data_IF_159730592471
#
_entry.id   IF_159730592471
#
_cell.length_a   1.000
_cell.length_b   1.000
_cell.length_c   1.000
_cell.angle_alpha   90.00
_cell.angle_beta   90.00
_cell.angle_gamma   90.00
#
_symmetry.space_group_name_H-M   'P 1'
#
loop_
_entity.id
_entity.type
_entity.pdbx_description
1 polymer ?
#
# COMPACT_ATOMS: atom_id res chain seq x y z
N UNK A 1 0.07 17.37 26.55
CA UNK A 1 -1.25 17.35 25.41
C UNK A 1 0.13 16.46 24.14
N UNK A 2 -1.22 15.85 23.81
CA UNK A 2 -0.54 14.79 22.34
C UNK A 2 -0.85 15.77 21.23
N UNK A 3 0.29 16.18 21.00
CA UNK A 3 0.33 16.86 19.41
C UNK A 3 0.94 15.95 18.33
N UNK A 4 -0.77 16.16 18.04
CA UNK A 4 -1.06 15.42 16.73
C UNK A 4 -0.23 16.13 15.39
N UNK A 5 0.12 15.18 14.83
CA UNK A 5 0.82 15.75 13.11
C UNK A 5 -0.08 15.34 12.13
N UNK A 6 -0.23 16.16 11.15
CA UNK A 6 -1.07 15.50 10.01
C UNK A 6 0.26 14.89 8.98
N UNK A 7 -0.46 13.94 8.44
CA UNK A 7 0.53 12.85 7.37
C UNK A 7 -0.05 12.55 6.64
N UNK A 8 0.22 12.52 5.20
CA UNK A 8 -0.09 12.52 3.54
C UNK A 8 0.48 10.84 3.29
N UNK A 9 1.70 10.16 4.59
CA UNK A 9 2.12 9.21 4.20
C UNK A 9 2.18 7.74 5.37
N UNK A 10 1.84 6.95 4.17
CA UNK A 10 2.27 5.52 5.40
C UNK A 10 3.30 4.36 4.70
N UNK A 11 4.24 4.56 5.66
CA UNK A 11 5.45 4.18 5.35
C UNK A 11 4.99 2.66 6.51
N UNK A 12 5.77 1.80 5.37
CA UNK A 12 5.75 0.14 5.71
C UNK A 12 6.81 -0.69 5.27
N UNK A 13 6.91 -1.77 6.23
CA UNK A 13 8.08 -2.80 5.71
C UNK A 13 7.92 -4.06 5.49
N UNK A 14 8.47 -4.43 4.47
CA UNK A 14 7.72 -6.04 4.27
C UNK A 14 8.36 -6.92 5.13
N UNK A 15 7.30 -7.74 5.71
CA UNK A 15 7.33 -8.82 6.54
C UNK A 15 7.37 -10.33 5.48
N UNK A 16 6.14 -10.16 5.07
CA UNK A 16 6.03 -11.69 3.83
C UNK A 16 5.68 -10.71 2.39
N UNK A 17 6.20 -11.66 1.71
CA UNK A 17 5.25 -11.33 0.63
C UNK A 17 4.89 -12.50 -0.57
N UNK A 18 3.46 -12.77 -1.38
CA UNK A 18 3.01 -14.13 -1.73
C UNK A 18 2.53 -13.62 -3.03
N UNK A 19 3.06 -14.46 -4.14
CA UNK A 19 1.89 -14.38 -5.04
C UNK A 19 0.61 -15.23 -5.00
N UNK A 20 -0.78 -14.47 -5.37
CA UNK A 20 -1.61 -15.23 -5.45
C UNK A 20 -2.35 -15.08 -6.40
N UNK A 21 -2.51 -16.52 -7.47
CA UNK A 21 -3.10 -16.78 -8.34
C UNK A 21 -4.40 -17.17 -8.68
N UNK A 22 -5.37 -16.17 -9.28
CA UNK A 22 -6.57 -16.96 -9.00
C UNK A 22 -7.17 -17.96 -10.60
N UNK A 23 -7.63 -19.06 -10.29
CA UNK A 23 -7.52 -19.43 -10.99
C UNK A 23 -8.68 -19.25 -12.24
N UNK A 24 -9.48 -18.87 -11.77
CA UNK A 24 -11.00 -17.99 -12.99
C UNK A 24 -10.39 -17.41 -14.24
N UNK A 25 -9.76 -16.39 -13.63
CA UNK A 25 -9.08 -15.35 -14.37
C UNK A 25 -7.65 -15.09 -14.55
N UNK A 26 -6.90 -16.69 -13.86
CA UNK A 26 -5.50 -16.15 -14.39
C UNK A 26 -5.16 -14.84 -13.56
N UNK A 27 -5.21 -14.65 -12.48
CA UNK A 27 -4.94 -13.08 -12.24
C UNK A 27 -4.02 -12.87 -11.40
N UNK A 28 -2.78 -12.73 -11.11
CA UNK A 28 -1.51 -12.78 -10.42
C UNK A 28 -1.80 -11.42 -9.54
N UNK A 29 -1.81 -11.82 -7.89
CA UNK A 29 -1.90 -10.46 -6.97
C UNK A 29 -0.75 -10.56 -6.01
N UNK A 30 0.12 -9.38 -5.65
CA UNK A 30 0.90 -9.38 -4.96
C UNK A 30 0.73 -9.48 -3.71
N UNK A 31 0.03 -10.14 -2.81
CA UNK A 31 0.02 -9.61 -1.12
C UNK A 31 1.43 -9.50 -0.04
N UNK A 32 1.07 -8.59 0.72
CA UNK A 32 2.46 -8.53 1.48
C UNK A 32 1.85 -8.07 2.73
N UNK A 33 2.39 -9.04 3.96
CA UNK A 33 2.22 -8.55 5.22
C UNK A 33 3.25 -7.57 5.69
N UNK A 34 3.06 -6.29 6.18
CA UNK A 34 4.09 -5.21 6.13
C UNK A 34 3.55 -4.64 7.84
N UNK A 35 4.86 -3.92 8.44
CA UNK A 35 5.10 -3.90 9.74
C UNK A 35 4.65 -2.41 9.43
N UNK A 36 3.94 -1.23 9.91
CA UNK A 36 3.93 0.01 9.92
C UNK A 36 4.95 0.61 10.73
N UNK A 37 5.43 1.71 9.86
CA UNK A 37 6.75 2.42 10.76
C UNK A 37 6.47 3.82 11.39
N UNK A 38 5.46 4.32 10.72
CA UNK A 38 5.08 5.79 11.08
C UNK A 38 3.66 5.92 11.71
N UNK A 39 3.08 4.99 11.86
CA UNK A 39 1.78 4.44 12.43
C UNK A 39 1.81 3.48 13.50
N UNK A 40 1.63 3.88 14.80
CA UNK A 40 1.47 2.45 15.75
C UNK A 40 0.26 1.99 15.54
N UNK A 41 -0.76 0.93 14.60
CA UNK A 41 -1.91 0.54 14.04
C UNK A 41 -1.52 -1.31 14.40
N UNK A 42 0.42 -1.14 14.14
CA UNK A 42 0.91 -3.18 14.29
C UNK A 42 1.11 -2.86 12.75
N UNK A 43 0.48 -3.61 11.67
CA UNK A 43 0.40 -4.55 10.89
C UNK A 43 -0.43 -3.85 9.89
N UNK A 44 0.08 -3.50 8.49
CA UNK A 44 -0.86 -3.68 7.41
C UNK A 44 -0.73 -4.95 6.46
N UNK A 45 -1.35 -5.29 5.72
CA UNK A 45 -1.73 -6.25 4.38
C UNK A 45 -2.05 -4.75 3.43
N UNK A 46 -0.93 -5.52 1.97
CA UNK A 46 -1.25 -4.31 0.77
C UNK A 46 -1.67 -5.31 -0.22
N UNK A 47 -2.70 -5.51 -1.10
CA UNK A 47 -2.87 -6.19 -2.32
C UNK A 47 -2.15 -5.52 -3.31
N UNK A 48 -1.16 -5.74 -4.09
CA UNK A 48 -1.38 -5.05 -4.92
C UNK A 48 -1.85 -5.87 -6.50
N UNK A 49 -2.22 -5.17 -7.39
CA UNK A 49 -3.48 -5.88 -8.60
C UNK A 49 -2.45 -5.33 -9.33
N UNK A 50 -2.09 -6.22 -10.81
CA UNK A 50 -2.07 -5.34 -12.19
C UNK A 50 -2.60 -5.19 -12.34
N UNK A 51 -2.88 -3.53 -13.91
CA UNK A 51 -4.05 -3.16 -14.34
C UNK A 51 -3.42 -3.16 -15.61
N UNK A 52 -4.76 -3.63 -16.99
CA UNK A 52 -3.70 -3.53 -18.53
C UNK A 52 -3.57 -1.67 -19.05
N UNK A 53 -2.78 -1.28 -19.20
CA UNK A 53 -2.70 0.09 -19.19
C UNK A 53 -3.23 1.21 -20.38
N UNK A 54 -4.00 0.26 -21.48
CA UNK A 54 -4.67 0.49 -22.19
C UNK A 54 -6.18 0.86 -21.43
N UNK A 55 -6.39 0.48 -20.32
CA UNK A 55 -7.92 0.68 -19.47
C UNK A 55 -7.23 2.13 -18.74
N UNK A 56 -6.74 2.79 -18.73
CA UNK A 56 -6.42 4.26 -18.37
C UNK A 56 -6.01 5.29 -19.65
N UNK A 57 -6.16 4.93 -20.77
CA UNK A 57 -6.19 5.77 -21.95
C UNK A 57 -7.66 6.11 -22.68
N UNK A 58 -8.31 5.61 -22.46
CA UNK A 58 -9.76 6.30 -22.38
C UNK A 58 -10.02 7.92 -21.41
N UNK A 59 -9.61 9.10 -22.35
CA UNK A 59 -9.52 10.09 -21.36
C UNK A 59 -10.56 10.63 -20.46
N UNK A 60 -10.83 9.92 -19.52
CA UNK A 60 -11.75 9.96 -18.05
C UNK A 60 -10.91 9.71 -17.66
N UNK A 61 -10.11 8.91 -16.94
CA UNK A 61 -9.89 7.95 -15.80
C UNK A 61 -8.05 8.95 -15.65
N UNK A 62 -7.51 9.57 -16.34
CA UNK A 62 -6.58 10.47 -15.91
C UNK A 62 -6.19 10.71 -14.16
N UNK A 63 -7.80 11.17 -13.32
CA UNK A 63 -7.90 11.18 -11.71
C UNK A 63 -8.60 9.81 -11.26
N UNK A 64 -8.55 8.84 -11.69
CA UNK A 64 -8.77 7.31 -11.17
C UNK A 64 -8.05 7.00 -10.06
N UNK A 65 -8.25 6.86 -8.89
CA UNK A 65 -7.19 6.54 -7.61
C UNK A 65 -6.44 5.36 -7.47
N UNK A 66 -5.11 5.30 -8.14
CA UNK A 66 -4.46 4.17 -7.91
C UNK A 66 -4.77 3.04 -6.68
N UNK A 67 -5.76 3.20 -6.38
CA UNK A 67 -5.76 2.25 -5.07
C UNK A 67 -6.67 3.39 -3.87
N UNK A 68 -6.88 1.92 -2.55
CA UNK A 68 -7.16 2.65 -1.34
C UNK A 68 -6.70 2.06 -0.25
N UNK A 69 -7.04 2.81 0.88
CA UNK A 69 -6.41 2.73 2.06
C UNK A 69 -7.76 2.40 2.85
N UNK A 70 -7.95 1.15 3.67
CA UNK A 70 -9.06 1.06 4.50
C UNK A 70 -8.70 0.90 5.98
N UNK A 71 -9.37 2.09 7.09
CA UNK A 71 -8.93 1.55 8.37
C UNK A 71 -10.00 1.68 9.20
N UNK A 72 -10.31 0.48 9.81
CA UNK A 72 -11.01 0.10 10.45
C UNK A 72 -11.37 0.28 12.13
N UNK A 73 -11.97 0.44 12.70
CA UNK A 73 -11.91 0.90 14.19
C UNK A 73 -11.96 -0.58 15.02
N UNK A 74 -12.55 -1.60 14.33
CA UNK A 74 -12.31 -2.94 15.21
C UNK A 74 -11.60 -3.95 14.59
N UNK A 75 -10.45 -3.73 14.01
CA UNK A 75 -9.76 -4.30 13.31
C UNK A 75 -7.91 -3.08 13.51
N UNK A 76 -7.00 -3.86 14.16
CA UNK A 76 -5.84 -3.46 14.45
C UNK A 76 -5.02 -3.37 13.02
N UNK A 77 -5.19 -4.09 12.27
CA UNK A 77 -4.58 -4.34 10.58
C UNK A 77 -5.19 -3.20 9.69
N UNK A 78 -4.28 -2.32 9.05
CA UNK A 78 -4.58 -1.35 7.78
C UNK A 78 -4.92 -2.42 6.89
N UNK A 79 -5.55 -2.33 6.06
CA UNK A 79 -5.81 -2.64 4.34
C UNK A 79 -5.74 -1.57 3.55
N UNK A 80 -4.59 -1.86 2.32
CA UNK A 80 -4.12 -1.25 1.41
C UNK A 80 -4.22 -1.85 0.10
N UNK A 81 -5.09 -1.68 -0.66
CA UNK A 81 -5.22 -2.24 -1.91
C UNK A 81 -4.90 -1.26 -2.85
N UNK A 82 -3.49 -1.50 -3.89
CA UNK A 82 -3.12 -1.19 -5.51
C UNK A 82 -3.36 -1.58 -6.25
N UNK A 83 -3.22 -0.64 -7.30
CA UNK A 83 -3.10 -0.91 -8.59
C UNK A 83 -2.10 -0.57 -9.48
N UNK A 84 -1.15 -1.11 -10.29
CA UNK A 84 -0.03 -1.42 -10.71
C UNK A 84 -0.12 -1.12 -12.08
N UNK A 85 0.63 -0.69 -13.35
CA UNK A 85 0.64 -0.87 -14.82
C UNK A 85 1.08 -2.20 -14.48
N UNK A 86 -0.12 -3.42 -15.96
CA UNK A 86 1.36 -4.97 -15.93
C UNK A 86 2.69 -4.79 -16.24
N UNK A 87 2.91 -3.61 -16.57
CA UNK A 87 4.31 -3.75 -17.45
C UNK A 87 5.58 -3.49 -15.57
N UNK A 88 5.15 -2.36 -14.65
CA UNK A 88 5.37 -2.20 -13.49
C UNK A 88 5.20 -3.00 -12.50
N UNK A 89 4.37 -3.82 -12.36
CA UNK A 89 3.98 -5.07 -11.69
C UNK A 89 4.96 -6.27 -11.91
N UNK A 90 5.08 -6.87 -13.54
CA UNK A 90 6.36 -7.51 -13.60
C UNK A 90 7.22 -7.27 -13.34
N UNK A 91 7.97 -6.49 -13.09
CA UNK A 91 8.92 -5.67 -13.21
C UNK A 91 9.22 -5.68 -11.44
N UNK A 92 8.28 -5.49 -10.75
CA UNK A 92 8.29 -5.48 -9.44
C UNK A 92 8.65 -6.96 -8.65
N UNK A 93 7.41 -7.98 -9.30
CA UNK A 93 8.32 -9.31 -9.00
C UNK A 93 9.51 -9.85 -9.67
N UNK A 94 9.70 -9.49 -10.47
CA UNK A 94 11.03 -9.93 -10.67
C UNK A 94 11.93 -9.54 -9.34
N UNK A 95 12.09 -8.16 -9.16
CA UNK A 95 12.91 -7.69 -8.24
C UNK A 95 13.07 -8.17 -7.04
N UNK A 96 11.63 -8.90 -6.24
CA UNK A 96 10.76 -8.94 -4.97
C UNK A 96 11.37 -10.88 -4.80
N UNK A 97 11.64 -11.34 -5.78
CA UNK A 97 12.20 -13.06 -6.05
C UNK A 97 13.85 -12.90 -5.67
N UNK A 98 14.59 -11.50 -5.70
CA UNK A 98 16.12 -11.80 -5.20
C UNK A 98 16.07 -12.07 -3.66
N UNK A 99 16.64 -12.63 -2.97
CA UNK A 99 17.05 -12.36 -1.58
C UNK A 99 17.79 -11.24 -1.32
N UNK A 100 17.05 -10.37 -0.42
CA UNK A 100 17.65 -9.37 0.21
C UNK A 100 17.64 -9.60 1.63
N UNK A 101 18.97 -8.64 2.20
CA UNK A 101 19.64 -8.79 3.10
C UNK A 101 18.42 -7.59 4.45
N UNK A 102 17.80 -6.84 3.69
CA UNK A 102 16.87 -6.05 4.09
C UNK A 102 15.32 -6.29 3.48
N UNK A 103 14.53 -5.93 4.26
CA UNK A 103 13.02 -5.44 4.21
C UNK A 103 12.79 -4.57 2.70
N UNK A 104 12.28 -5.00 1.74
CA UNK A 104 11.52 -3.80 1.04
C UNK A 104 10.44 -2.83 1.81
N UNK A 105 10.65 -1.05 1.28
CA UNK A 105 9.69 -0.62 1.70
C UNK A 105 8.68 -0.22 1.08
N UNK A 106 7.70 -0.14 1.42
CA UNK A 106 6.71 0.53 0.72
C UNK A 106 6.44 2.02 1.54
N UNK A 107 5.89 2.89 0.56
CA UNK A 107 5.57 3.98 1.09
C UNK A 107 4.11 4.38 -0.16
N UNK A 108 3.26 4.77 0.81
CA UNK A 108 1.68 4.91 0.06
C UNK A 108 1.49 6.51 0.57
N UNK A 109 1.33 7.37 -0.87
CA UNK A 109 0.86 8.72 -0.38
C UNK A 109 -0.55 8.72 -0.36
N UNK A 110 -1.39 9.36 0.36
CA UNK A 110 -2.94 9.57 0.54
C UNK A 110 -3.29 10.51 0.21
N UNK A 111 -4.88 11.03 -0.34
CA UNK A 111 -5.48 11.92 -0.61
C UNK A 111 -5.18 13.14 0.67
N UNK A 112 -5.84 12.20 1.67
CA UNK A 112 -6.33 13.08 2.59
C UNK A 112 -5.10 12.70 4.26
N UNK A 113 -4.77 13.53 4.97
CA UNK A 113 -4.26 13.68 5.70
C UNK A 113 -4.58 13.08 7.16
N UNK A 114 -3.92 12.36 7.63
CA UNK A 114 -4.07 11.22 8.38
C UNK A 114 -3.51 12.19 10.19
N UNK A 115 -3.95 12.23 10.59
CA UNK A 115 -3.96 12.57 12.09
C UNK A 115 -2.94 11.59 13.52
N UNK A 116 -1.64 11.67 13.01
CA UNK A 116 -0.93 10.46 14.01
C UNK A 116 0.11 11.57 15.02
N UNK A 117 0.03 10.76 16.11
CA UNK A 117 0.63 11.05 17.42
C UNK A 117 2.37 10.94 17.24
N UNK A 118 3.07 12.26 17.91
CA UNK A 118 4.45 11.83 17.93
C UNK A 118 4.96 10.62 18.15
N UNK A 119 4.00 9.40 18.77
CA UNK A 119 4.32 8.18 19.41
C UNK A 119 3.76 7.57 18.31
N UNK A 120 2.89 7.72 16.86
CA UNK A 120 3.08 7.22 15.79
C UNK A 120 1.38 6.42 16.35
N UNK A 121 0.16 7.43 17.18
CA UNK A 121 -1.00 6.58 17.73
C UNK A 121 -1.70 7.47 16.28
N UNK A 122 -2.76 6.58 15.28
CA UNK A 122 -3.19 7.26 14.60
C UNK A 122 -4.68 7.17 15.32
N UNK A 123 -5.15 8.58 15.48
CA UNK A 123 -6.98 9.26 15.44
C UNK A 123 -7.57 9.24 14.47
N UNK A 124 -8.51 8.00 14.54
CA UNK A 124 -10.00 7.87 14.22
C UNK A 124 -11.00 8.15 14.97
N UNK A 125 -11.95 8.71 14.29
CA UNK A 125 -13.14 8.93 15.71
C UNK A 125 -14.46 8.25 14.56
N UNK A 126 -14.18 7.35 13.42
CA UNK A 126 -14.93 6.71 12.39
C UNK A 126 -14.54 5.55 11.44
N UNK A 127 -14.79 4.79 10.86
CA UNK A 127 -14.47 4.02 10.10
C UNK A 127 -13.85 4.81 8.50
N UNK A 128 -12.89 5.21 8.09
CA UNK A 128 -12.15 5.36 6.42
C UNK A 128 -11.94 4.67 5.33
N UNK A 129 -12.04 5.12 4.44
CA UNK A 129 -10.98 4.52 3.11
C UNK A 129 -10.65 5.80 2.76
N UNK A 130 -9.49 5.66 2.16
CA UNK A 130 -8.92 7.20 1.66
C UNK A 130 -8.31 6.64 0.29
N UNK A 131 -7.89 7.38 -0.57
CA UNK A 131 -7.61 7.47 -1.61
C UNK A 131 -5.76 7.35 -1.74
N UNK A 132 -5.36 6.45 -2.78
CA UNK A 132 -3.45 6.47 -2.83
C UNK A 132 -3.40 7.20 -4.16
N UNK A 133 -2.65 8.30 -3.69
CA UNK A 133 -2.03 9.71 -4.64
C UNK A 133 -1.15 8.81 -5.11
N UNK A 134 -0.24 8.19 -4.76
CA UNK A 134 1.34 7.23 -5.12
C UNK A 134 1.20 6.12 -4.03
N UNK A 135 2.25 5.30 -4.98
CA UNK A 135 2.94 4.21 -4.30
C UNK A 135 4.03 3.87 -5.09
N UNK A 136 5.12 4.01 -3.50
CA UNK A 136 7.16 3.76 -3.67
C UNK A 136 7.16 3.03 -3.72
N UNK A 137 8.22 1.83 -3.90
CA UNK A 137 8.23 0.60 -3.48
C UNK A 137 9.73 0.68 -3.88
N UNK A 138 10.69 0.83 -2.06
CA UNK A 138 12.15 0.83 -2.43
C UNK A 138 12.47 -0.62 -1.93
N UNK A 139 13.68 -0.96 -3.12
CA UNK A 139 14.05 -2.53 -3.12
C UNK A 139 15.52 -2.40 -2.84
N UNK A 140 15.72 -3.15 -1.78
CA UNK A 140 17.16 -3.52 -1.43
C UNK A 140 17.85 -4.04 -2.37
N UNK A 141 18.77 -3.50 -2.79
CA UNK A 141 20.26 -4.31 -4.19
C UNK A 141 21.04 -5.22 -3.69
N UNK A 142 21.27 -5.27 -2.66
CA UNK A 142 22.12 -5.96 -1.89
C UNK A 142 22.58 -5.47 -0.30
#
# INVERSE_FOLDING_TARGET
MKDWQQTHEINMAVQTAEIRLRHADMHETLVATCNLMNIARGQSVITITPFAAHEVMSGEQADQPIGEVKIRLDKRQMEINAMLPQHAFDRLIRYIRHPSTRPAVIKVDIDEALAVSVDGDLRIDEEMTLNIADVSITLPLR
#
